data_IF_062933888603
#
_entry.id   IF_062933888603
#
_cell.length_a   1.000
_cell.length_b   1.000
_cell.length_c   1.000
_cell.angle_alpha   90.00
_cell.angle_beta   90.00
_cell.angle_gamma   90.00
#
_symmetry.space_group_name_H-M   'P 1'
#
loop_
_entity.id
_entity.type
_entity.pdbx_description
1 polymer ?
#
# COMPACT_ATOMS: atom_id res chain seq x y z
N UNK A 1 1.46 -17.49 40.68
CA UNK A 1 1.24 -18.10 39.29
C UNK A 1 2.37 -17.30 38.47
N UNK A 2 3.54 -18.09 38.12
CA UNK A 2 4.59 -17.70 37.14
C UNK A 2 4.33 -17.42 35.72
N UNK A 3 4.19 -16.02 35.19
CA UNK A 3 4.31 -15.80 34.01
C UNK A 3 5.72 -16.79 33.41
N UNK A 4 5.27 -17.55 32.63
CA UNK A 4 6.43 -18.51 31.74
C UNK A 4 5.93 -17.33 30.29
N UNK A 5 7.80 -17.23 30.52
CA UNK A 5 8.17 -16.11 28.84
C UNK A 5 7.79 -16.80 27.90
N UNK A 6 6.85 -16.75 26.71
CA UNK A 6 6.55 -17.39 25.71
C UNK A 6 7.86 -17.00 24.73
N UNK A 7 8.94 -17.88 24.94
CA UNK A 7 10.17 -17.83 23.95
C UNK A 7 9.60 -18.66 22.90
N UNK A 8 8.81 -17.81 22.01
CA UNK A 8 8.27 -17.82 20.29
C UNK A 8 9.67 -18.02 19.69
N UNK A 9 10.59 -18.99 19.21
CA UNK A 9 11.45 -18.96 18.28
C UNK A 9 11.00 -18.00 17.29
N UNK A 10 11.99 -16.61 17.14
CA UNK A 10 11.90 -16.00 15.51
C UNK A 10 11.61 -16.78 14.69
N UNK A 11 10.20 -17.42 13.90
CA UNK A 11 9.71 -17.74 13.06
C UNK A 11 9.95 -17.31 11.97
N UNK A 12 11.31 -17.46 11.19
CA UNK A 12 11.64 -16.50 9.98
C UNK A 12 10.14 -17.16 8.95
N UNK A 13 9.44 -16.07 8.36
CA UNK A 13 8.23 -16.54 7.55
C UNK A 13 9.15 -17.23 5.92
N UNK A 14 9.53 -18.08 6.10
CA UNK A 14 10.13 -19.21 5.19
C UNK A 14 9.06 -19.42 4.07
N UNK A 15 9.15 -18.66 2.86
CA UNK A 15 8.53 -18.94 1.93
C UNK A 15 7.24 -17.40 1.38
N UNK A 16 7.89 -16.61 2.66
CA UNK A 16 7.07 -15.41 1.94
C UNK A 16 8.04 -14.24 1.76
N UNK A 17 9.28 -14.82 1.87
CA UNK A 17 10.41 -13.93 1.79
C UNK A 17 10.55 -13.11 0.35
N UNK A 18 10.18 -13.85 -0.85
CA UNK A 18 9.99 -13.26 -2.06
C UNK A 18 8.33 -12.72 -2.33
N UNK A 19 7.66 -12.32 -1.32
CA UNK A 19 6.08 -12.02 -1.39
C UNK A 19 6.39 -10.03 -1.53
N UNK A 20 5.90 -9.67 -2.95
CA UNK A 20 5.89 -8.29 -3.32
C UNK A 20 4.64 -8.01 -3.17
N UNK A 21 4.00 -6.91 -2.60
CA UNK A 21 2.77 -6.55 -2.88
C UNK A 21 2.71 -4.44 -3.12
N UNK A 22 2.50 -4.40 -4.09
CA UNK A 22 1.87 -3.40 -4.80
C UNK A 22 0.55 -2.64 -4.01
N UNK A 23 0.95 -1.23 -3.20
CA UNK A 23 -0.26 -0.62 -2.70
C UNK A 23 0.02 0.86 -3.39
N UNK A 24 -1.80 1.18 -4.09
CA UNK A 24 -1.47 2.22 -4.88
C UNK A 24 -2.84 2.30 -4.82
N UNK A 25 -2.88 4.25 -4.21
CA UNK A 25 -4.07 4.82 -5.02
C UNK A 25 -4.24 5.28 -6.02
N UNK A 26 -5.04 4.71 -6.76
CA UNK A 26 -4.87 5.21 -8.48
C UNK A 26 -6.21 6.30 -9.04
N UNK A 27 -6.44 6.66 -8.22
CA UNK A 27 -7.87 7.83 -8.31
C UNK A 27 -8.35 8.25 -9.71
N UNK A 28 -9.13 6.81 -9.76
CA UNK A 28 -10.10 6.88 -10.85
C UNK A 28 -9.26 6.10 -11.64
N UNK A 29 -7.95 5.90 -11.79
CA UNK A 29 -7.02 5.40 -13.16
C UNK A 29 -7.08 4.44 -13.98
N UNK A 30 -8.60 3.68 -14.03
CA UNK A 30 -8.88 3.09 -14.88
C UNK A 30 -8.93 2.84 -16.69
N UNK A 31 -8.95 4.00 -16.56
CA UNK A 31 -8.43 4.63 -18.10
C UNK A 31 -7.61 3.85 -18.66
N UNK A 32 -7.29 3.89 -20.36
CA UNK A 32 -6.79 3.49 -21.05
C UNK A 32 -4.88 3.24 -20.71
N UNK A 33 -4.59 4.81 -20.65
CA UNK A 33 -3.35 5.38 -19.85
C UNK A 33 -2.25 4.54 -18.38
N UNK A 34 -3.82 4.53 -17.78
CA UNK A 34 -3.43 3.85 -16.65
C UNK A 34 -3.46 2.28 -16.39
N UNK A 35 -4.04 1.28 -17.32
CA UNK A 35 -4.42 0.01 -17.52
C UNK A 35 -2.63 0.01 -18.20
N UNK A 36 -2.28 0.65 -18.75
CA UNK A 36 -0.84 0.47 -19.40
C UNK A 36 0.71 0.47 -18.11
N UNK A 37 0.07 1.72 -17.86
CA UNK A 37 0.71 1.69 -16.51
C UNK A 37 0.70 0.24 -15.39
N UNK A 38 -0.47 0.30 -15.04
CA UNK A 38 -0.77 -0.53 -14.15
C UNK A 38 0.54 -2.59 -14.93
N UNK A 39 -0.19 -2.50 -16.02
CA UNK A 39 0.55 -3.46 -16.78
C UNK A 39 2.19 -3.34 -16.73
N UNK A 40 2.67 -2.29 -17.02
CA UNK A 40 3.91 -1.93 -17.26
C UNK A 40 4.48 -1.77 -15.43
N UNK A 41 3.82 -1.65 -14.65
CA UNK A 41 3.96 -1.80 -13.04
C UNK A 41 4.04 -3.38 -13.02
N UNK A 42 3.33 -3.70 -13.21
CA UNK A 42 3.04 -5.32 -12.93
C UNK A 42 4.32 -6.34 -13.68
N UNK A 43 4.38 -6.17 -14.35
CA UNK A 43 5.70 -6.56 -15.64
C UNK A 43 7.23 -6.17 -14.36
N UNK A 44 7.24 -5.14 -14.48
CA UNK A 44 8.86 -4.84 -14.12
C UNK A 44 8.86 -5.66 -12.67
N UNK A 45 7.97 -5.02 -11.93
CA UNK A 45 7.91 -5.17 -10.08
C UNK A 45 7.17 -6.53 -9.76
N UNK A 46 6.86 -7.42 -10.68
CA UNK A 46 6.53 -8.92 -10.33
C UNK A 46 6.04 -9.10 -9.21
N UNK A 47 4.66 -8.34 -8.95
CA UNK A 47 3.74 -8.19 -7.46
C UNK A 47 3.29 -9.19 -7.38
N UNK A 48 2.87 -9.82 -5.93
CA UNK A 48 2.26 -11.18 -6.07
C UNK A 48 0.89 -10.32 -5.59
N UNK A 49 0.58 -9.25 -4.62
CA UNK A 49 -0.49 -8.92 -4.62
C UNK A 49 -0.04 -7.36 -4.76
N UNK A 50 -1.79 -7.04 -5.61
CA UNK A 50 -1.86 -5.50 -5.99
C UNK A 50 -2.90 -5.05 -4.68
N UNK A 51 -2.67 -4.42 -4.32
CA UNK A 51 -3.88 -3.10 -3.28
C UNK A 51 -4.13 -2.03 -4.00
N UNK A 52 -5.58 -1.67 -4.19
CA UNK A 52 -5.96 -0.37 -5.08
C UNK A 52 -6.89 0.27 -4.43
N UNK A 53 -6.53 1.63 -4.68
CA UNK A 53 -7.78 2.66 -3.59
C UNK A 53 -8.12 3.52 -4.55
N UNK A 54 -9.23 3.88 -4.49
CA UNK A 54 -9.93 5.03 -4.59
C UNK A 54 -10.18 4.44 -6.59
N UNK A 55 -11.31 3.95 -6.63
CA UNK A 55 -11.27 3.18 -7.86
C UNK A 55 -12.24 3.65 -8.46
N UNK A 56 -12.76 4.29 -8.55
CA UNK A 56 -14.35 5.04 -9.04
C UNK A 56 -14.82 4.41 -10.61
N UNK A 57 -14.39 2.74 -10.68
CA UNK A 57 -15.22 1.90 -11.48
C UNK A 57 -15.83 0.49 -10.65
N UNK A 58 -16.89 -0.26 -11.23
CA UNK A 58 -17.29 -1.31 -10.80
C UNK A 58 -16.37 -2.41 -11.33
N UNK A 59 -15.45 -3.32 -10.35
CA UNK A 59 -14.81 -4.36 -10.71
C UNK A 59 -14.91 -5.40 -12.35
N UNK A 60 -16.59 -5.51 -12.52
CA UNK A 60 -17.34 -6.17 -13.33
C UNK A 60 -16.70 -5.51 -14.80
N UNK A 61 -16.56 -4.22 -14.62
CA UNK A 61 -16.07 -3.43 -16.23
C UNK A 61 -14.94 -3.82 -16.81
N UNK A 62 -13.76 -4.21 -15.29
CA UNK A 62 -12.24 -4.12 -15.89
C UNK A 62 -11.92 -5.85 -15.42
N UNK A 63 -13.00 -6.76 -15.08
CA UNK A 63 -12.38 -7.79 -14.82
C UNK A 63 -11.82 -9.20 -15.97
N UNK A 64 -11.73 -8.74 -16.98
CA UNK A 64 -11.15 -9.32 -18.35
C UNK A 64 -9.43 -8.93 -18.15
N UNK A 65 -9.57 -7.17 -17.74
CA UNK A 65 -7.70 -7.22 -17.89
C UNK A 65 -7.43 -7.45 -16.90
N UNK A 66 -7.85 -7.66 -15.66
CA UNK A 66 -6.99 -8.36 -14.47
C UNK A 66 -6.96 -9.54 -14.26
N UNK A 67 -7.95 -10.86 -15.43
CA UNK A 67 -7.78 -11.82 -15.75
C UNK A 67 -6.47 -12.30 -16.27
N UNK A 68 -6.44 -11.24 -17.79
CA UNK A 68 -4.87 -10.97 -19.04
C UNK A 68 -3.64 -10.77 -18.32
N UNK A 69 -4.44 -9.88 -16.99
CA UNK A 69 -2.65 -9.41 -16.67
C UNK A 69 -2.40 -11.04 -15.18
N UNK A 70 -2.92 -11.84 -15.19
CA UNK A 70 -2.76 -13.03 -14.01
C UNK A 70 -3.13 -12.58 -12.62
N UNK A 71 -4.35 -12.02 -12.79
CA UNK A 71 -4.75 -11.63 -11.29
C UNK A 71 -6.36 -11.97 -10.88
N UNK A 72 -6.75 -12.48 -10.03
CA UNK A 72 -7.91 -12.62 -9.52
C UNK A 72 -8.43 -11.53 -8.46
N UNK A 73 -9.19 -11.26 -8.49
CA UNK A 73 -9.92 -10.52 -6.84
C UNK A 73 -10.13 -11.07 -5.57
N UNK A 74 -9.24 -10.96 -5.16
CA UNK A 74 -9.16 -12.13 -3.58
C UNK A 74 -10.83 -11.27 -2.39
N UNK A 75 -10.39 -10.00 -2.33
CA UNK A 75 -11.64 -9.34 -1.64
C UNK A 75 -11.81 -7.77 -2.68
N UNK A 76 -13.16 -7.57 -2.39
CA UNK A 76 -13.61 -5.99 -3.59
C UNK A 76 -14.40 -5.46 -3.20
N UNK A 77 -14.13 -4.55 -2.56
CA UNK A 77 -15.43 -3.20 -1.75
C UNK A 77 -15.51 -2.37 -2.92
N UNK A 78 -16.60 -1.99 -3.13
CA UNK A 78 -16.97 -1.25 -4.21
C UNK A 78 -16.92 0.00 -4.16
N UNK A 79 -16.22 1.06 -5.08
CA UNK A 79 -16.92 2.74 -4.60
C UNK A 79 -18.57 3.14 -4.56
N UNK A 80 -18.60 3.71 -3.38
CA UNK A 80 -19.84 4.33 -3.13
C UNK A 80 -19.78 5.60 -4.01
N UNK A 81 -20.81 5.50 -5.21
CA UNK A 81 -20.67 6.92 -5.61
C UNK A 81 -19.12 7.33 -6.61
N UNK A 82 -18.69 8.28 -6.36
CA UNK A 82 -16.96 8.77 -6.92
C UNK A 82 -15.73 8.81 -5.69
N UNK A 83 -16.30 8.11 -4.44
CA UNK A 83 -15.76 8.04 -3.21
C UNK A 83 -15.07 6.67 -3.44
N UNK A 84 -14.07 6.19 -2.15
CA UNK A 84 -13.52 5.08 -2.00
C UNK A 84 -13.62 4.28 -3.34
N UNK A 85 -13.57 2.88 -3.04
CA UNK A 85 -12.93 1.33 -3.60
C UNK A 85 -11.68 0.37 -3.03
N UNK A 86 -11.43 -0.35 -2.22
CA UNK A 86 -10.37 -1.14 -2.08
C UNK A 86 -10.63 -2.14 -3.03
N UNK A 87 -9.65 -2.80 -3.13
CA UNK A 87 -9.09 -3.84 -4.05
C UNK A 87 -8.11 -4.31 -3.75
N UNK A 88 -8.42 -5.92 -3.42
CA UNK A 88 -7.39 -6.55 -3.40
C UNK A 88 -6.99 -8.25 -4.43
N UNK A 89 -5.84 -7.54 -5.33
CA UNK A 89 -5.53 -8.44 -6.12
C UNK A 89 -4.41 -9.69 -6.16
N UNK A 90 -4.37 -10.67 -6.02
CA UNK A 90 -3.78 -11.56 -5.96
C UNK A 90 -3.66 -12.66 -7.33
N UNK A 91 -1.66 -12.63 -7.33
CA UNK A 91 -1.84 -13.29 -8.53
C UNK A 91 -1.85 -14.96 -8.55
N UNK A 92 -2.51 -14.97 -9.57
CA UNK A 92 -2.96 -16.70 -10.00
C UNK A 92 -1.69 -17.73 -9.99
N UNK A 93 -2.39 -18.34 -9.35
CA UNK A 93 -1.01 -19.50 -9.06
C UNK A 93 0.22 -19.20 -7.79
N UNK A 94 0.22 -18.10 -7.44
CA UNK A 94 1.37 -18.05 -6.57
C UNK A 94 1.24 -19.09 -5.53
N UNK A 95 0.64 -19.66 -5.03
CA UNK A 95 0.46 -20.32 -3.93
C UNK A 95 0.16 -20.28 -2.09
N UNK A 96 -0.91 -18.62 -2.12
CA UNK A 96 -0.97 -18.33 -0.84
C UNK A 96 -2.82 -18.73 -0.98
N UNK A 97 -2.64 -18.81 0.12
CA UNK A 97 -3.91 -18.89 0.77
C UNK A 97 -4.96 -17.51 1.21
N UNK A 98 -6.08 -16.89 0.81
CA UNK A 98 -6.60 -16.01 1.60
C UNK A 98 -7.49 -15.92 2.17
N UNK A 99 -7.97 -15.51 3.50
CA UNK A 99 -9.33 -15.30 4.35
C UNK A 99 -9.78 -14.07 4.85
N UNK A 100 -10.58 -13.48 4.36
CA UNK A 100 -11.29 -12.29 4.67
C UNK A 100 -12.21 -12.22 6.43
N UNK A 101 -11.24 -11.34 7.21
CA UNK A 101 -11.42 -11.67 8.61
C UNK A 101 -12.08 -10.54 8.83
N UNK A 102 -12.30 -9.19 8.15
CA UNK A 102 -13.04 -7.70 8.21
C UNK A 102 -13.55 -6.97 7.18
N UNK A 103 -14.46 -6.68 6.87
CA UNK A 103 -14.40 -5.32 5.68
C UNK A 103 -14.76 -4.10 6.02
N UNK A 104 -14.11 -2.90 6.40
CA UNK A 104 -14.99 -1.75 6.84
C UNK A 104 -14.90 -0.84 5.57
N UNK A 105 -15.74 0.26 5.67
CA UNK A 105 -15.48 1.16 4.47
C UNK A 105 -14.38 1.36 4.10
N UNK A 106 -13.43 1.89 4.97
CA UNK A 106 -12.17 2.10 4.96
C UNK A 106 -10.82 1.26 4.76
N UNK A 107 -10.75 0.00 4.77
CA UNK A 107 -10.34 -1.19 5.13
C UNK A 107 -10.93 -2.32 4.46
N UNK A 108 -9.75 -2.84 4.35
CA UNK A 108 -10.40 -4.70 4.49
C UNK A 108 -9.16 -5.23 4.61
N UNK A 109 -9.41 -6.16 5.64
CA UNK A 109 -8.44 -7.19 6.51
C UNK A 109 -8.57 -8.29 6.23
N UNK A 110 -7.76 -9.06 5.89
CA UNK A 110 -7.92 -10.45 5.25
C UNK A 110 -6.21 -10.79 5.98
N UNK A 111 -6.49 -12.46 6.61
CA UNK A 111 -5.28 -13.13 6.68
C UNK A 111 -4.80 -13.61 5.11
N UNK A 112 -3.06 -14.08 5.12
CA UNK A 112 -2.73 -14.80 4.63
C UNK A 112 -1.91 -16.08 5.27
N UNK A 113 -1.69 -17.28 4.51
CA UNK A 113 -1.59 -17.98 4.98
C UNK A 113 -0.70 -19.31 3.89
N UNK A 114 0.21 -19.53 3.75
CA UNK A 114 1.19 -20.91 3.07
C UNK A 114 1.68 -21.53 4.48
N UNK A 115 1.20 -22.89 4.15
CA UNK A 115 2.09 -24.13 4.75
C UNK A 115 1.01 -23.99 6.19
N UNK A 116 1.92 -23.84 7.39
CA UNK A 116 1.71 -23.55 8.28
C UNK A 116 2.28 -21.71 9.26
N UNK A 117 2.21 -21.28 8.48
CA UNK A 117 2.58 -19.49 8.93
C UNK A 117 1.66 -18.61 8.29
N UNK A 118 1.09 -17.85 9.07
CA UNK A 118 0.06 -16.91 8.68
C UNK A 118 0.09 -15.67 9.07
N UNK A 119 -0.12 -14.44 8.72
CA UNK A 119 0.04 -12.94 8.72
C UNK A 119 -1.31 -12.35 8.64
N UNK A 120 -1.63 -10.96 9.36
CA UNK A 120 -2.65 -10.42 8.84
C UNK A 120 -2.13 -9.68 7.64
N UNK A 121 -2.59 -9.19 7.08
CA UNK A 121 -2.97 -7.38 5.67
C UNK A 121 -4.01 -6.73 6.57
N UNK A 122 -3.98 -5.68 6.43
CA UNK A 122 -5.04 -4.73 6.15
C UNK A 122 -4.30 -3.47 5.14
N UNK A 123 -5.07 -3.61 3.92
CA UNK A 123 -5.64 -2.78 2.73
C UNK A 123 -6.41 -1.81 3.35
N UNK A 124 -5.73 -0.06 3.38
CA UNK A 124 -6.11 1.05 3.90
C UNK A 124 -6.34 2.12 2.98
N UNK A 125 -7.67 2.34 2.68
CA UNK A 125 -8.30 3.70 2.11
C UNK A 125 -8.74 4.56 3.46
N UNK A 126 -7.93 5.29 4.59
CA UNK A 126 -8.62 6.29 5.41
C UNK A 126 -9.60 7.67 4.38
N UNK A 127 -10.11 7.92 5.30
CA UNK A 127 -10.91 8.83 4.68
C UNK A 127 -10.08 10.40 4.61
N UNK A 128 -10.25 11.18 3.43
CA UNK A 128 -9.72 12.54 3.80
C UNK A 128 -10.04 13.40 4.48
N UNK A 129 -11.49 13.29 5.07
CA UNK A 129 -12.65 13.50 6.15
C UNK A 129 -11.97 13.66 7.52
N UNK A 130 -11.27 13.99 8.31
CA UNK A 130 -10.65 14.07 9.88
C UNK A 130 -11.79 13.13 10.69
N UNK A 131 -12.81 13.18 10.90
CA UNK A 131 -14.35 13.07 11.52
C UNK A 131 -14.80 11.44 11.03
N UNK A 132 -14.46 10.92 9.72
CA UNK A 132 -14.92 10.16 9.18
C UNK A 132 -13.33 9.03 9.59
N UNK A 133 -12.18 9.21 9.33
CA UNK A 133 -11.23 8.85 9.61
C UNK A 133 -10.84 8.59 11.09
N UNK A 134 -11.79 8.94 11.87
CA UNK A 134 -11.75 8.86 13.30
C UNK A 134 -12.38 7.15 13.92
N UNK A 135 -13.24 7.19 12.86
CA UNK A 135 -14.03 5.50 12.89
C UNK A 135 -12.85 4.76 12.17
N UNK A 136 -12.05 4.49 11.35
CA UNK A 136 -11.20 3.84 11.27
C UNK A 136 -9.90 3.51 12.29
N UNK A 137 -9.69 4.59 12.65
CA UNK A 137 -8.96 4.37 14.12
C UNK A 137 -9.30 3.79 15.14
N UNK A 138 -10.50 3.66 15.41
CA UNK A 138 -11.36 2.92 16.36
C UNK A 138 -11.86 1.81 15.83
N UNK A 139 -11.77 1.57 14.90
CA UNK A 139 -12.00 0.41 13.93
C UNK A 139 -10.49 -0.47 14.47
N UNK A 140 -9.28 0.18 13.96
CA UNK A 140 -8.06 -0.06 14.38
C UNK A 140 -7.73 -0.77 15.49
N UNK A 141 -7.64 0.03 16.35
CA UNK A 141 -7.32 0.06 17.94
C UNK A 141 -8.46 -1.79 18.49
N UNK A 142 -10.03 -1.36 18.28
CA UNK A 142 -10.67 -2.89 18.72
C UNK A 142 -10.31 -3.85 17.87
N UNK A 143 -9.94 -3.56 16.16
CA UNK A 143 -9.37 -5.26 15.43
C UNK A 143 -8.02 -5.28 16.28
N UNK A 144 -7.33 -4.68 16.55
CA UNK A 144 -6.07 -5.60 17.48
C UNK A 144 -5.83 -6.12 18.49
N UNK A 145 -6.92 -6.27 19.20
CA UNK A 145 -7.43 -6.90 20.63
C UNK A 145 -7.64 -8.39 19.80
N UNK A 146 -8.13 -8.27 18.75
CA UNK A 146 -8.48 -10.07 18.05
C UNK A 146 -7.47 -10.63 17.22
N UNK A 147 -6.10 -9.60 17.10
CA UNK A 147 -5.34 -9.69 16.24
C UNK A 147 -3.83 -10.26 17.15
N UNK A 148 -3.75 -11.92 17.16
CA UNK A 148 -2.64 -12.50 17.37
C UNK A 148 -1.78 -13.16 17.05
N UNK A 149 -1.43 -13.31 15.84
CA UNK A 149 -0.53 -13.17 14.45
C UNK A 149 -0.01 -11.98 14.13
N UNK A 150 1.36 -12.03 13.43
CA UNK A 150 2.12 -10.88 12.55
C UNK A 150 1.03 -10.15 12.00
N UNK A 151 1.01 -8.86 11.85
CA UNK A 151 0.10 -8.01 11.38
C UNK A 151 0.95 -6.71 10.37
N UNK A 152 0.63 -6.63 9.12
CA UNK A 152 0.57 -5.31 8.31
C UNK A 152 -0.51 -4.64 7.79
N UNK A 153 -0.40 -2.96 7.97
CA UNK A 153 -1.27 -2.13 7.42
C UNK A 153 -0.45 -2.09 6.78
N UNK A 154 -1.22 -1.55 5.04
CA UNK A 154 -0.57 -0.72 4.35
C UNK A 154 -1.46 -0.12 3.39
N UNK A 155 -0.77 1.04 2.76
CA UNK A 155 -2.36 2.40 2.09
C UNK A 155 -1.92 3.50 2.60
N UNK A 156 -3.33 4.69 1.96
CA UNK A 156 -3.01 5.82 2.13
C UNK A 156 -3.61 6.00 3.54
N UNK A 157 -2.99 6.58 4.72
CA UNK A 157 -3.56 6.78 5.55
C UNK A 157 -4.20 7.73 5.71
N UNK A 158 -4.02 8.70 4.96
CA UNK A 158 -4.64 10.41 4.80
C UNK A 158 -4.22 11.27 5.57
N UNK A 159 -3.36 10.96 6.40
CA UNK A 159 -2.57 11.63 7.69
C UNK A 159 -1.52 11.88 7.34
N UNK A 160 -0.10 12.88 8.23
CA UNK A 160 0.96 12.65 8.80
C UNK A 160 1.45 12.64 9.92
N UNK A 161 2.68 12.28 10.56
CA UNK A 161 3.12 12.04 11.46
C UNK A 161 4.00 13.17 12.05
N UNK A 162 4.59 13.81 11.37
CA UNK A 162 5.86 15.03 11.55
C UNK A 162 5.77 16.21 10.28
N UNK A 163 6.17 17.15 11.23
CA UNK A 163 6.46 18.47 10.06
C UNK A 163 6.66 18.69 9.04
N UNK A 164 7.88 17.64 8.88
CA UNK A 164 9.10 16.93 7.73
C UNK A 164 8.24 16.18 6.65
N UNK A 165 7.28 15.36 6.72
CA UNK A 165 5.77 15.08 6.27
C UNK A 165 5.29 15.63 5.18
N UNK A 166 5.65 16.97 5.46
CA UNK A 166 4.73 18.14 4.70
C UNK A 166 5.44 19.13 3.72
N UNK A 167 5.32 19.78 2.74
CA UNK A 167 6.28 20.51 2.06
C UNK A 167 5.04 21.17 1.22
N UNK A 168 5.00 22.73 1.69
CA UNK A 168 4.16 23.31 0.84
C UNK A 168 2.50 23.79 1.23
N UNK A 169 2.15 23.14 3.09
CA UNK A 169 1.44 23.63 3.37
C UNK A 169 1.27 23.11 5.11
N UNK A 170 0.31 23.10 5.58
CA UNK A 170 0.57 23.33 7.14
C UNK A 170 0.15 21.76 7.79
N UNK A 171 0.87 21.75 8.91
CA UNK A 171 0.92 20.72 9.22
C UNK A 171 0.25 20.71 10.64
N UNK A 172 -1.20 19.86 10.91
CA UNK A 172 -1.67 20.12 12.04
C UNK A 172 -1.18 19.27 13.47
N UNK A 173 -0.78 19.53 14.61
CA UNK A 173 -0.29 18.59 15.36
C UNK A 173 -0.86 17.97 16.19
N UNK A 174 -2.42 18.42 16.56
CA UNK A 174 -3.75 17.70 16.91
C UNK A 174 -3.67 16.15 16.42
N UNK A 175 -3.94 16.37 14.98
CA UNK A 175 -3.94 15.40 14.48
C UNK A 175 -2.97 14.41 14.07
N UNK A 176 -1.43 14.50 13.70
CA UNK A 176 -0.66 13.95 14.18
C UNK A 176 -0.49 13.19 15.24
N UNK A 177 -0.76 13.90 16.44
CA UNK A 177 -0.65 13.41 17.87
C UNK A 177 -2.10 11.96 17.70
N UNK A 178 -2.98 12.42 17.14
CA UNK A 178 -3.94 11.42 17.39
C UNK A 178 -3.77 10.05 16.46
N UNK A 179 -2.82 10.44 15.11
CA UNK A 179 -2.85 9.11 14.73
C UNK A 179 -1.57 8.68 15.25
N UNK A 180 -1.12 9.07 15.84
CA UNK A 180 0.94 8.35 16.73
C UNK A 180 0.42 7.59 17.28
N UNK A 181 -0.94 8.33 18.52
CA UNK A 181 -1.77 7.22 19.77
C UNK A 181 -2.59 6.35 19.04
N UNK A 182 -2.91 5.88 17.20
CA UNK A 182 -3.01 4.87 17.58
C UNK A 182 -2.58 3.99 17.19
N UNK A 183 -1.01 4.47 16.37
CA UNK A 183 -0.23 3.39 15.97
C UNK A 183 0.65 2.40 17.69
N UNK A 184 0.76 3.75 18.52
CA UNK A 184 1.13 3.45 19.96
C UNK A 184 -0.23 2.42 20.63
N UNK A 185 -1.06 2.54 20.11
CA UNK A 185 -2.37 1.37 21.02
C UNK A 185 -2.42 0.00 20.03
N UNK A 186 -2.30 0.46 19.08
CA UNK A 186 -1.83 -0.78 17.95
C UNK A 186 -0.48 -1.61 17.41
N UNK A 187 0.49 -0.80 18.57
CA UNK A 187 1.62 -1.40 18.30
C UNK A 187 2.23 -1.34 17.21
N UNK A 188 2.06 -0.79 16.67
CA UNK A 188 2.45 -0.55 14.69
C UNK A 188 3.78 0.22 14.67
N UNK A 189 4.61 -0.12 14.14
CA UNK A 189 5.74 0.63 13.88
C UNK A 189 5.95 0.67 12.04
N UNK A 190 6.03 2.31 11.96
CA UNK A 190 6.37 2.50 10.27
C UNK A 190 7.54 1.85 9.88
N UNK A 191 7.24 1.38 8.86
CA UNK A 191 8.75 -0.03 8.15
C UNK A 191 9.90 1.32 7.34
N UNK A 192 9.05 2.57 7.75
CA UNK A 192 10.09 3.90 6.68
C UNK A 192 10.03 3.85 5.03
N UNK A 193 11.45 4.42 4.25
CA UNK A 193 10.60 4.77 2.64
C UNK A 193 12.20 4.30 2.40
N UNK A 194 11.86 3.76 1.06
CA UNK A 194 13.37 4.20 0.16
C UNK A 194 13.38 4.64 -1.16
N UNK A 195 13.77 5.83 -1.27
CA UNK A 195 13.74 6.03 -3.00
C UNK A 195 13.13 7.93 -2.51
N UNK A 196 12.36 8.24 -1.36
CA UNK A 196 12.08 9.66 -1.21
C UNK A 196 11.25 9.80 -0.09
N UNK A 197 10.88 10.96 0.08
CA UNK A 197 10.09 11.37 1.31
C UNK A 197 8.64 11.71 1.28
N UNK A 198 8.10 11.92 -0.16
CA UNK A 198 6.51 12.41 -0.57
C UNK A 198 6.11 11.31 -1.26
N UNK A 199 4.73 10.48 -1.29
CA UNK A 199 3.78 10.07 -2.27
C UNK A 199 2.86 11.11 -2.54
N UNK A 200 2.23 11.66 -1.76
CA UNK A 200 1.18 12.59 -2.49
C UNK A 200 1.76 14.20 -3.18
N UNK A 201 1.12 14.24 -4.36
CA UNK A 201 1.60 15.67 -4.57
C UNK A 201 0.17 16.59 -5.50
N UNK A 202 0.38 17.99 -5.17
CA UNK A 202 -0.66 18.48 -5.78
C UNK A 202 0.47 19.52 -6.45
N UNK A 203 -0.46 19.31 -7.72
CA UNK A 203 0.21 20.41 -8.93
C UNK A 203 -0.48 21.67 -9.06
N UNK A 204 -0.16 23.02 -9.69
CA UNK A 204 -0.82 24.17 -9.80
C UNK A 204 0.30 24.64 -11.49
N UNK A 205 -0.25 24.78 -12.16
CA UNK A 205 0.45 25.07 -13.56
C UNK A 205 1.91 24.36 -13.75
N UNK A 206 1.45 23.32 -13.87
CA UNK A 206 2.90 22.10 -13.65
C UNK A 206 4.04 22.01 -12.92
N UNK A 207 3.53 23.44 -11.54
CA UNK A 207 4.27 23.12 -10.10
C UNK A 207 4.07 22.32 -9.32
N UNK A 208 4.46 21.90 -8.40
CA UNK A 208 4.60 21.00 -7.47
C UNK A 208 4.44 22.40 -6.18
N UNK A 209 3.30 22.41 -5.88
CA UNK A 209 2.82 23.61 -4.39
C UNK A 209 2.45 22.96 -3.39
N UNK A 210 2.50 21.34 -3.02
CA UNK A 210 2.02 20.86 -1.95
C UNK A 210 2.95 19.53 -2.38
N UNK A 211 3.32 18.75 -0.88
CA UNK A 211 3.54 17.66 -1.26
C UNK A 211 3.04 16.76 0.23
N UNK A 212 2.98 15.14 0.31
CA UNK A 212 2.66 15.16 1.67
C UNK A 212 3.26 13.19 1.76
N UNK A 213 3.66 12.89 2.53
CA UNK A 213 3.38 11.51 3.26
C UNK A 213 2.30 11.08 3.74
N UNK A 214 1.15 10.40 2.59
CA UNK A 214 0.31 9.88 3.30
C UNK A 214 0.24 8.32 3.17
N UNK A 215 0.34 8.01 2.73
CA UNK A 215 0.75 6.35 2.44
C UNK A 215 1.82 5.52 2.94
N UNK A 216 1.53 4.57 3.47
CA UNK A 216 2.44 3.85 4.42
C UNK A 216 2.61 2.33 4.58
N UNK A 217 3.59 1.73 5.24
CA UNK A 217 3.36 0.16 5.47
C UNK A 217 3.98 0.46 6.76
N UNK A 218 2.73 -0.22 8.00
CA UNK A 218 3.06 -0.23 9.15
C UNK A 218 2.97 -1.42 9.55
N UNK A 219 4.00 -2.06 10.13
CA UNK A 219 3.64 -3.91 10.89
C UNK A 219 3.87 -3.22 12.52
N UNK A 220 3.45 -4.38 12.84
CA UNK A 220 3.56 -4.88 14.35
C UNK A 220 5.34 -5.39 14.60
N UNK A 221 5.16 -5.20 15.69
CA UNK A 221 6.96 -6.09 16.21
C UNK A 221 7.08 -7.20 15.98
N UNK A 222 5.91 -8.31 15.87
CA UNK A 222 5.83 -9.94 15.09
C UNK A 222 6.37 -9.82 14.48
N UNK A 223 5.24 -8.90 13.12
CA UNK A 223 5.97 -8.56 11.69
C UNK A 223 6.98 -8.25 11.37
N UNK A 224 7.39 -7.28 12.15
CA UNK A 224 9.06 -6.92 11.69
C UNK A 224 9.96 -8.40 12.03
N UNK A 225 9.99 -9.12 13.14
CA UNK A 225 10.50 -9.51 13.56
C UNK A 225 10.62 -11.16 12.58
N UNK A 226 9.35 -11.30 12.34
CA UNK A 226 8.98 -12.12 10.92
C UNK A 226 9.66 -12.01 9.30
N UNK A 227 9.55 -10.34 9.20
CA UNK A 227 10.26 -10.29 8.02
C UNK A 227 11.03 -9.21 8.32
N UNK A 228 12.51 -9.71 9.13
CA UNK A 228 13.50 -8.13 9.17
C UNK A 228 14.47 -8.27 8.14
N UNK A 229 14.04 -7.85 6.79
CA UNK A 229 14.95 -7.52 5.45
C UNK A 229 13.67 -6.92 5.14
N UNK A 230 12.66 -7.17 5.38
CA UNK A 230 11.80 -5.69 4.59
C UNK A 230 11.88 -4.77 4.75
N UNK A 231 11.58 -4.55 3.51
CA UNK A 231 11.34 -2.81 3.05
C UNK A 231 10.37 -2.11 1.95
N UNK A 232 10.64 -0.88 1.78
CA UNK A 232 9.29 -0.12 1.41
C UNK A 232 10.00 0.76 -0.09
N UNK A 233 9.32 0.26 -0.53
CA UNK A 233 9.82 1.22 -2.13
C UNK A 233 9.00 2.17 -2.57
N UNK A 234 9.37 3.66 -2.85
CA UNK A 234 8.47 4.52 -3.58
C UNK A 234 8.78 4.42 -5.38
N UNK A 235 7.95 3.78 -5.65
CA UNK A 235 7.72 4.12 -7.23
C UNK A 235 7.55 5.52 -8.10
N UNK A 236 7.82 5.28 -9.11
CA UNK A 236 8.08 6.72 -10.01
C UNK A 236 5.96 6.55 -10.21
N UNK A 237 5.68 7.80 -9.78
CA UNK A 237 4.48 8.09 -10.11
C UNK A 237 4.09 8.34 -11.27
N UNK A 238 2.98 7.78 -11.88
CA UNK A 238 1.90 7.76 -13.43
C UNK A 238 0.84 8.62 -13.17
N UNK A 239 0.24 9.05 -13.68
CA UNK A 239 -1.54 9.73 -14.10
C UNK A 239 -2.30 9.49 -12.45
N UNK A 240 -1.39 9.87 -11.29
CA UNK A 240 -2.07 9.68 -10.27
C UNK A 240 -1.39 10.95 -9.73
N UNK A 241 -1.99 11.58 -8.39
CA UNK A 241 -1.31 12.14 -7.53
C UNK A 241 -0.43 11.42 -5.93
N UNK A 242 -0.64 10.10 -6.35
CA UNK A 242 0.04 9.66 -5.03
C UNK A 242 1.19 8.34 -6.00
N UNK A 243 2.44 8.15 -5.43
CA UNK A 243 3.60 7.03 -6.20
C UNK A 243 2.59 6.04 -5.46
N UNK A 244 3.10 5.21 -6.26
CA UNK A 244 3.05 3.65 -5.55
C UNK A 244 3.80 3.47 -5.01
N UNK A 245 3.79 2.31 -3.78
CA UNK A 245 4.43 2.00 -3.11
C UNK A 245 4.41 0.52 -3.33
N UNK A 246 5.57 -0.12 -3.20
CA UNK A 246 5.92 -1.38 -3.68
C UNK A 246 6.62 -1.81 -2.01
N UNK A 247 6.02 -2.80 -1.12
CA UNK A 247 6.91 -3.74 0.11
C UNK A 247 7.68 -5.06 -0.36
N UNK A 248 8.59 -5.25 -0.34
CA UNK A 248 9.56 -6.41 -0.42
C UNK A 248 9.24 -7.07 0.91
N UNK A 249 8.99 -8.32 0.92
CA UNK A 249 9.09 -9.28 2.24
C UNK A 249 10.44 -9.68 3.02
N UNK A 250 11.09 -10.05 1.77
CA UNK A 250 12.29 -10.61 2.00
C UNK A 250 13.63 -9.58 1.87
N UNK A 251 13.26 -8.07 1.59
CA UNK A 251 13.91 -7.17 1.09
C UNK A 251 14.28 -6.77 -0.61
N UNK A 252 15.22 -5.72 -0.62
CA UNK A 252 15.58 -5.50 -1.85
C UNK A 252 16.78 -6.57 -2.23
N UNK A 253 16.39 -7.22 -3.21
CA UNK A 253 17.24 -7.80 -4.41
C UNK A 253 18.58 -7.13 -4.25
N UNK A 254 20.14 -6.61 -3.64
CA UNK A 254 21.16 -6.30 -4.37
C UNK A 254 21.45 -6.31 -5.63
N UNK A 255 20.79 -6.20 -6.74
CA UNK A 255 20.78 -6.02 -7.77
C UNK A 255 22.14 -4.92 -7.94
N UNK A 256 23.07 -5.07 -8.25
CA UNK A 256 24.57 -4.71 -8.74
C UNK A 256 24.84 -4.04 -10.17
N UNK A 257 23.23 -4.05 -10.53
CA UNK A 257 23.05 -3.40 -12.06
C UNK A 257 22.14 -2.25 -11.43
N UNK A 258 22.97 -1.09 -11.72
CA UNK A 258 22.11 0.39 -12.06
C UNK A 258 21.49 0.23 -13.20
N UNK A 259 20.05 0.13 -12.34
CA UNK A 259 18.91 -0.17 -13.56
C UNK A 259 18.76 1.44 -13.89
N UNK A 260 18.66 1.86 -15.52
CA UNK A 260 18.84 2.47 -15.49
C UNK A 260 17.84 3.59 -15.77
N UNK A 261 17.39 4.66 -14.88
CA UNK A 261 15.89 4.97 -14.79
C UNK A 261 15.19 5.09 -15.95
N UNK A 262 13.71 5.09 -15.82
CA UNK A 262 12.85 4.60 -16.94
C UNK A 262 12.62 5.96 -17.60
N UNK A 263 13.30 5.98 -18.59
CA UNK A 263 13.09 7.48 -19.55
C UNK A 263 11.50 6.98 -20.35
N UNK A 264 10.43 7.93 -20.23
CA UNK A 264 9.17 8.72 -20.37
C UNK A 264 9.09 9.52 -21.29
N UNK A 265 9.37 9.18 -22.93
CA UNK A 265 9.41 9.88 -23.65
C UNK A 265 8.04 10.70 -24.20
N UNK A 266 7.77 12.11 -23.41
CA UNK A 266 6.68 12.59 -23.66
C UNK A 266 6.88 12.92 -25.25
N UNK A 267 5.12 12.36 -25.34
CA UNK A 267 5.00 12.84 -27.00
C UNK A 267 4.25 14.10 -26.47
N UNK A 268 4.75 14.97 -27.02
CA UNK A 268 4.26 16.53 -27.38
C UNK A 268 3.26 16.16 -28.52
N UNK A 269 2.16 16.71 -28.49
CA UNK A 269 1.22 16.71 -29.55
C UNK A 269 1.16 17.47 -30.06
N UNK A 270 2.41 17.87 -30.71
CA UNK A 270 2.51 18.84 -31.95
C UNK A 270 4.06 18.35 -32.80
N UNK A 271 3.33 17.31 -33.77
CA UNK A 271 4.32 16.88 -34.37
C UNK A 271 6.13 17.50 -34.88
N UNK A 272 6.94 16.59 -34.04
CA UNK A 272 8.09 16.80 -34.08
C UNK A 272 9.06 15.68 -33.30
N UNK A 273 9.64 14.82 -34.21
CA UNK A 273 10.65 13.57 -33.68
C UNK A 273 11.82 14.33 -33.21
N UNK A 274 12.26 14.44 -32.33
CA UNK A 274 13.73 15.10 -32.35
C UNK A 274 13.86 13.65 -31.44
N UNK A 275 14.82 13.09 -32.28
CA UNK A 275 15.81 12.05 -32.06
C UNK A 275 17.27 12.75 -31.33
N UNK A 276 17.90 12.84 -30.79
CA UNK A 276 18.96 12.60 -30.06
C UNK A 276 19.49 11.59 -28.55
#
# INVERSE_FOLDING_TARGET
MGHVPRNLPTLLMIGFEELRIISWNVRGAVHEYGKLFIKELIRSKKPDIVLLYEIRCQFAQVSHYWNSLGFFPAFVSEAIGFSGGIWVMIRTNFGLSTRLIHMHGQAITFELWKDNLSWVCNAIYASPIPEQREILWQHLTQLRESISIPWLLVGDMNEVLQPSEVRGGDFIPSRAHRFASVLDKCRLIDLGLVGGNYMWFRNRNNIIILSKRLDRALGDVDWRLAFPEASVEILTRVHSYHSPLLVHCGGQEHSTVLQRPFRFAWINWIGCVLLQ
#
